data_IF_058422540086
#
_entry.id   IF_058422540086
#
_cell.length_a   1.000
_cell.length_b   1.000
_cell.length_c   1.000
_cell.angle_alpha   90.00
_cell.angle_beta   90.00
_cell.angle_gamma   90.00
#
_symmetry.space_group_name_H-M   'P 1'
#
loop_
_entity.id
_entity.type
_entity.pdbx_description
1 polymer ?
#
# COMPACT_ATOMS: atom_id res chain seq x y z
N UNK A 1 9.43 18.12 -13.11
CA UNK A 1 9.10 17.74 -11.86
C UNK A 1 8.46 16.42 -11.95
N UNK A 2 8.60 15.42 -10.76
CA UNK A 2 8.55 14.21 -10.81
C UNK A 2 6.81 14.13 -10.17
N UNK A 3 6.57 12.81 -11.21
CA UNK A 3 4.79 12.48 -10.97
C UNK A 3 4.68 11.36 -10.31
N UNK A 4 3.54 11.84 -9.22
CA UNK A 4 3.41 10.30 -8.45
C UNK A 4 1.56 10.05 -8.89
N UNK A 5 1.23 8.91 -8.71
CA UNK A 5 0.10 8.38 -8.61
C UNK A 5 0.00 7.87 -7.53
N UNK A 6 -1.23 8.30 -6.82
CA UNK A 6 -0.96 7.18 -5.19
C UNK A 6 -2.88 7.02 -5.09
N UNK A 7 -3.00 5.99 -4.31
CA UNK A 7 -4.33 4.79 -4.75
C UNK A 7 -4.55 5.34 -2.84
N UNK A 8 -5.90 5.13 -2.54
CA UNK A 8 -6.66 5.24 -1.61
C UNK A 8 -6.62 6.76 -0.90
N UNK A 9 -6.15 7.72 -1.29
CA UNK A 9 -6.19 9.28 -0.70
C UNK A 9 -6.97 9.45 0.27
N UNK A 10 -8.24 9.03 0.05
CA UNK A 10 -9.74 10.08 1.14
C UNK A 10 -9.23 9.99 2.49
N UNK A 11 -8.28 9.36 2.82
CA UNK A 11 -7.79 9.46 4.68
C UNK A 11 -6.33 9.08 5.15
N UNK A 12 -6.15 8.68 5.90
CA UNK A 12 -4.94 7.96 6.72
C UNK A 12 -3.59 8.20 5.72
N UNK A 13 -2.65 7.20 5.61
CA UNK A 13 -1.30 6.94 4.64
C UNK A 13 -1.35 7.60 3.45
N UNK A 14 -2.43 7.25 2.72
CA UNK A 14 -2.75 7.84 1.19
C UNK A 14 -2.79 9.22 0.90
N UNK A 15 -3.42 9.70 1.63
CA UNK A 15 -3.80 11.16 1.93
C UNK A 15 -3.19 11.65 1.98
N UNK A 16 -1.92 11.57 3.68
CA UNK A 16 -0.93 12.13 4.05
C UNK A 16 0.87 11.94 3.33
N UNK A 17 0.59 11.12 2.51
CA UNK A 17 1.30 10.48 1.65
C UNK A 17 1.27 11.77 0.39
N UNK A 18 0.41 11.95 -0.28
CA UNK A 18 -0.20 12.50 -1.24
C UNK A 18 0.22 14.32 -1.14
N UNK A 19 -0.44 14.43 0.08
CA UNK A 19 -0.10 15.98 0.86
C UNK A 19 1.36 16.50 0.46
N UNK A 20 2.33 15.42 1.66
CA UNK A 20 4.02 15.31 1.32
C UNK A 20 4.31 15.37 0.50
N UNK A 21 4.12 14.65 -0.77
CA UNK A 21 5.16 14.93 -2.10
C UNK A 21 4.54 16.00 -2.86
N UNK A 22 3.13 16.32 -2.65
CA UNK A 22 2.78 17.81 -3.58
C UNK A 22 3.74 19.13 -2.56
N UNK A 23 3.60 18.49 -1.33
CA UNK A 23 4.94 19.71 -0.76
C UNK A 23 6.18 19.65 -1.22
N UNK A 24 6.72 18.73 -1.62
CA UNK A 24 8.21 18.30 -2.11
C UNK A 24 8.28 18.70 -3.43
N UNK A 25 7.33 18.99 -4.37
CA UNK A 25 7.27 19.54 -5.56
C UNK A 25 7.24 18.45 -6.86
N UNK A 26 6.44 17.23 -5.98
CA UNK A 26 6.19 16.26 -6.69
C UNK A 26 4.47 16.85 -7.28
N UNK A 27 4.12 16.59 -8.62
CA UNK A 27 2.96 16.75 -9.30
C UNK A 27 1.89 15.60 -9.29
N UNK A 28 1.06 15.01 -8.51
CA UNK A 28 0.58 13.97 -8.03
C UNK A 28 -1.22 14.01 -8.52
N UNK A 29 -1.55 12.79 -8.92
CA UNK A 29 -2.84 12.03 -9.08
C UNK A 29 -3.06 11.59 -7.80
N UNK A 30 -3.75 12.17 -6.85
CA UNK A 30 -4.38 11.34 -5.70
C UNK A 30 -5.91 10.78 -5.45
N UNK A 31 -6.10 9.59 -6.00
CA UNK A 31 -7.27 8.63 -6.58
C UNK A 31 -7.79 7.93 -4.95
N UNK A 32 -8.95 7.83 -5.17
CA UNK A 32 -10.32 7.52 -4.23
C UNK A 32 -11.46 7.54 -5.08
N UNK A 33 -12.36 6.44 -4.63
CA UNK A 33 -13.93 6.16 -5.17
C UNK A 33 -14.59 7.34 -5.29
N UNK A 34 -14.44 8.34 -3.96
CA UNK A 34 -15.23 9.57 -3.97
C UNK A 34 -14.44 10.83 -3.34
N UNK A 35 -14.13 11.82 -5.10
CA UNK A 35 -13.43 12.68 -4.92
C UNK A 35 -13.65 13.82 -3.77
N UNK A 36 -15.00 13.72 -3.90
CA UNK A 36 -15.58 14.35 -3.24
C UNK A 36 -15.47 14.48 -1.68
N UNK A 37 -14.79 13.12 -1.20
CA UNK A 37 -14.65 12.86 0.00
C UNK A 37 -13.29 12.84 0.45
N UNK A 38 -12.42 13.97 -0.17
CA UNK A 38 -10.87 14.17 0.12
C UNK A 38 -10.69 15.05 0.84
N UNK A 39 -9.78 14.78 2.07
CA UNK A 39 -9.26 15.92 2.87
C UNK A 39 -9.36 17.51 2.30
N UNK A 40 -9.59 17.81 3.83
CA UNK A 40 -9.49 19.35 3.40
C UNK A 40 -8.34 20.16 2.69
N UNK A 41 -6.69 19.53 2.91
CA UNK A 41 -6.06 19.65 2.60
C UNK A 41 -5.50 19.59 1.42
N UNK A 42 -6.15 18.35 0.85
CA UNK A 42 -5.79 17.61 -0.57
C UNK A 42 -6.79 19.03 -1.55
N UNK A 43 -8.01 18.90 -0.95
CA UNK A 43 -8.64 20.01 -1.62
C UNK A 43 -8.10 21.55 -1.82
N UNK A 44 -7.66 21.84 -0.73
CA UNK A 44 -6.65 23.15 -0.90
C UNK A 44 -5.59 23.00 -1.81
N UNK A 45 -5.02 22.37 -2.17
CA UNK A 45 -3.43 21.49 -3.24
C UNK A 45 -3.97 21.57 -4.26
N UNK A 46 -5.38 20.81 -4.54
CA UNK A 46 -5.85 21.03 -5.87
C UNK A 46 -6.97 22.21 -6.46
N UNK A 47 -7.21 22.97 -5.57
CA UNK A 47 -7.94 23.97 -5.99
C UNK A 47 -7.12 25.16 -6.59
N UNK A 48 -5.97 25.12 -6.44
CA UNK A 48 -5.02 26.29 -7.17
C UNK A 48 -5.02 26.66 -8.70
N UNK A 49 -4.41 27.92 -9.03
CA UNK A 49 -4.65 27.72 -10.55
C UNK A 49 -4.31 26.97 -11.74
N UNK A 50 -2.83 26.35 -11.17
CA UNK A 50 -2.11 25.30 -11.62
C UNK A 50 -1.59 24.41 -11.00
N UNK A 51 -2.51 23.43 -10.87
CA UNK A 51 -2.29 22.44 -9.60
C UNK A 51 -1.43 21.37 -9.74
N UNK A 52 -0.33 21.37 -9.07
CA UNK A 52 0.38 19.97 -9.11
C UNK A 52 -0.34 18.62 -8.58
N UNK A 53 -1.54 19.11 -7.47
CA UNK A 53 -2.47 18.09 -7.68
C UNK A 53 -3.61 17.73 -7.80
N UNK A 54 -3.98 17.05 -8.14
CA UNK A 54 -5.12 16.57 -9.07
C UNK A 54 -5.98 15.19 -7.97
N UNK A 55 -7.23 15.40 -8.39
CA UNK A 55 -8.37 14.73 -7.09
C UNK A 55 -8.95 14.01 -8.40
N UNK A 56 -8.98 12.86 -8.37
CA UNK A 56 -9.54 11.45 -9.25
C UNK A 56 -9.83 10.20 -8.62
N UNK A 57 -11.09 10.21 -9.68
CA UNK A 57 -11.94 8.58 -9.08
C UNK A 57 -11.25 7.48 -9.40
N UNK A 58 -11.32 6.65 -8.24
CA UNK A 58 -10.58 4.98 -8.64
C UNK A 58 -11.21 3.90 -7.81
N UNK A 59 -12.12 3.28 -8.24
CA UNK A 59 -12.09 1.72 -7.48
C UNK A 59 -10.91 1.26 -7.79
N UNK A 60 -10.03 0.53 -7.15
CA UNK A 60 -8.71 -0.20 -7.43
C UNK A 60 -8.79 -1.53 -7.92
N UNK A 61 -10.44 -1.70 -7.58
CA UNK A 61 -11.40 -3.17 -8.04
C UNK A 61 -11.74 -2.96 -9.98
N UNK A 62 -12.15 -1.76 -10.12
CA UNK A 62 -12.51 -1.41 -11.36
C UNK A 62 -11.50 -1.57 -12.71
N UNK A 63 -11.45 -2.71 -13.66
CA UNK A 63 -10.61 -2.56 -14.79
C UNK A 63 -10.51 -1.38 -15.49
N UNK A 64 -11.50 -0.93 -15.88
CA UNK A 64 -11.47 0.79 -16.78
C UNK A 64 -11.18 2.14 -15.91
N UNK A 65 -11.33 1.86 -14.34
CA UNK A 65 -11.03 3.27 -13.70
C UNK A 65 -9.54 2.82 -13.32
N UNK A 66 -8.77 1.79 -13.21
CA UNK A 66 -7.47 1.55 -13.13
C UNK A 66 -7.06 2.50 -14.43
N UNK A 67 -6.90 1.90 -15.46
CA UNK A 67 -6.87 2.45 -16.78
C UNK A 67 -6.86 4.04 -17.11
N UNK A 68 -8.25 4.46 -16.67
CA UNK A 68 -8.37 5.91 -17.06
C UNK A 68 -7.52 6.72 -15.95
N UNK A 69 -7.07 6.20 -14.79
CA UNK A 69 -6.49 6.80 -13.64
C UNK A 69 -4.72 6.60 -14.34
N UNK A 70 -4.63 6.17 -14.95
CA UNK A 70 -3.21 5.94 -15.45
C UNK A 70 -3.04 7.25 -16.85
N UNK A 71 -4.34 7.30 -17.86
CA UNK A 71 -4.85 7.63 -18.69
C UNK A 71 -4.67 9.36 -18.46
N UNK A 72 -5.19 9.22 -17.56
CA UNK A 72 -5.53 10.99 -16.76
C UNK A 72 -3.91 11.29 -16.51
N UNK A 73 -3.01 10.73 -15.57
CA UNK A 73 -2.28 10.82 -15.25
C UNK A 73 -0.91 11.03 -16.26
N UNK A 74 -1.28 10.54 -17.38
CA UNK A 74 -0.34 10.64 -18.81
C UNK A 74 -0.54 11.73 -19.60
N UNK A 75 -1.85 12.29 -19.49
CA UNK A 75 -2.62 13.72 -20.17
C UNK A 75 -2.45 14.69 -19.63
N UNK A 76 -2.23 14.32 -18.19
CA UNK A 76 -2.26 15.58 -17.17
C UNK A 76 -0.73 16.23 -17.08
N UNK A 77 0.57 15.24 -17.05
CA UNK A 77 1.98 15.00 -16.95
C UNK A 77 3.30 14.45 -17.36
N UNK A 78 2.25 13.70 -18.48
CA UNK A 78 3.28 13.05 -19.64
C UNK A 78 3.80 12.21 -19.01
N UNK A 79 3.91 11.63 -17.56
CA UNK A 79 5.10 10.94 -17.28
C UNK A 79 4.32 9.90 -15.73
N UNK A 80 5.19 9.01 -15.08
CA UNK A 80 5.09 8.31 -14.14
C UNK A 80 5.74 8.09 -13.17
N UNK A 81 6.73 8.68 -12.79
CA UNK A 81 7.93 8.55 -11.55
C UNK A 81 8.01 7.35 -10.56
N UNK A 82 6.20 8.06 -9.95
CA UNK A 82 6.03 7.18 -9.03
C UNK A 82 4.83 6.11 -8.91
N UNK A 83 4.83 5.53 -8.27
CA UNK A 83 3.49 4.35 -8.29
C UNK A 83 3.29 4.17 -6.59
N UNK A 84 2.10 4.80 -6.10
CA UNK A 84 1.97 4.43 -4.71
C UNK A 84 0.49 3.44 -4.68
N UNK A 85 0.71 2.44 -4.15
CA UNK A 85 -0.54 1.26 -3.85
C UNK A 85 -0.95 1.35 -2.30
N UNK A 86 -1.93 2.29 -1.89
CA UNK A 86 -1.70 2.34 -0.67
C UNK A 86 -3.63 2.13 -0.36
N UNK A 87 -3.99 2.00 -1.28
CA UNK A 87 -5.51 1.24 -0.94
C UNK A 87 -5.80 0.07 -0.78
N UNK A 88 -6.40 -0.28 0.45
CA UNK A 88 -6.96 -1.67 0.71
C UNK A 88 -8.32 -1.76 1.62
N UNK A 89 -8.70 -2.78 2.09
CA UNK A 89 -9.59 -3.01 2.96
C UNK A 89 -9.24 -4.13 3.90
N UNK A 90 -9.58 -4.36 5.34
CA UNK A 90 -9.59 -5.70 6.20
C UNK A 90 -10.93 -6.02 6.43
N UNK A 91 -11.31 -7.37 6.99
CA UNK A 91 -11.76 -7.65 7.70
C UNK A 91 -11.08 -8.78 8.53
N UNK A 92 -11.85 -8.74 9.98
CA UNK A 92 -11.84 -9.94 11.03
C UNK A 92 -12.68 -11.08 11.34
N UNK A 93 -12.41 -12.30 11.12
CA UNK A 93 -13.66 -12.86 11.48
C UNK A 93 -12.14 -14.35 11.65
N UNK A 94 -13.79 -15.43 11.93
CA UNK A 94 -12.61 -16.81 11.98
C UNK A 94 -12.77 -16.90 10.72
N UNK A 95 -11.74 -18.26 10.63
CA UNK A 95 -11.44 -18.81 8.82
C UNK A 95 -12.58 -19.66 8.39
N UNK A 96 -13.74 -19.88 9.25
CA UNK A 96 -14.53 -20.46 9.03
C UNK A 96 -15.67 -19.87 9.19
N UNK A 97 -15.93 -18.60 9.50
CA UNK A 97 -16.84 -17.56 9.42
C UNK A 97 -16.59 -16.81 8.39
N UNK A 98 -15.67 -16.58 7.45
CA UNK A 98 -15.41 -15.68 6.72
C UNK A 98 -15.67 -16.85 5.29
N UNK A 99 -16.47 -15.93 4.96
CA UNK A 99 -17.14 -16.24 3.08
C UNK A 99 -16.19 -15.87 2.60
N UNK A 100 -16.22 -17.10 1.29
CA UNK A 100 -15.25 -16.70 -0.04
C UNK A 100 -15.64 -15.51 -0.54
N UNK A 101 -16.84 -14.80 -0.90
CA UNK A 101 -16.85 -13.49 -1.22
C UNK A 101 -16.35 -12.56 -0.81
N UNK A 102 -16.04 -12.52 0.78
CA UNK A 102 -14.93 -12.01 1.64
C UNK A 102 -13.80 -11.60 1.47
N UNK A 103 -13.47 -13.54 0.93
CA UNK A 103 -11.60 -13.36 0.81
C UNK A 103 -11.47 -12.95 -0.85
N UNK A 104 -12.39 -12.89 -1.78
CA UNK A 104 -11.66 -13.07 -2.90
C UNK A 104 -12.22 -11.53 -2.54
N UNK A 105 -12.80 -10.19 -2.32
CA UNK A 105 -12.79 -8.85 -2.47
C UNK A 105 -11.68 -8.21 -1.95
N UNK A 106 -10.88 -9.20 -0.67
CA UNK A 106 -9.66 -8.80 0.34
C UNK A 106 -8.75 -9.05 -1.14
N UNK A 107 -8.69 -9.55 -1.57
CA UNK A 107 -7.93 -10.09 -2.73
C UNK A 107 -8.00 -9.53 -3.67
N UNK A 108 -9.22 -9.11 -4.30
CA UNK A 108 -9.23 -7.65 -5.83
C UNK A 108 -8.78 -6.26 -5.54
N UNK A 109 -8.95 -6.78 -3.84
CA UNK A 109 -9.00 -4.98 -3.73
C UNK A 109 -7.18 -4.68 -3.20
N UNK A 110 -6.28 -5.28 -2.45
CA UNK A 110 -5.56 -5.42 -1.60
C UNK A 110 -4.10 -6.43 -2.65
N UNK A 111 -4.61 -6.82 -3.17
CA UNK A 111 -3.48 -7.42 -4.30
C UNK A 111 -3.53 -7.34 -6.10
N UNK A 112 -4.28 -8.09 -6.59
CA UNK A 112 -5.04 -7.71 -8.03
C UNK A 112 -5.08 -6.78 -8.25
N UNK A 113 -5.88 -5.60 -7.72
CA UNK A 113 -5.79 -4.26 -8.11
C UNK A 113 -4.72 -3.39 -8.35
N UNK A 114 -3.94 -3.53 -7.32
CA UNK A 114 -2.48 -2.74 -6.91
C UNK A 114 -1.50 -3.36 -8.50
N UNK A 115 -1.48 -4.78 -8.15
CA UNK A 115 -0.50 -5.56 -9.30
C UNK A 115 -1.43 -5.18 -10.89
N UNK A 116 -2.43 -5.03 -11.10
CA UNK A 116 -2.60 -4.14 -12.39
C UNK A 116 -2.63 -3.11 -12.61
N UNK A 117 -2.54 -1.89 -12.09
CA UNK A 117 -2.23 -0.88 -11.82
C UNK A 117 -0.41 -0.66 -11.65
N UNK A 118 0.39 -1.75 -11.10
CA UNK A 118 1.63 -1.69 -11.62
C UNK A 118 1.53 -2.66 -13.45
N UNK A 119 1.17 -3.47 -13.65
CA UNK A 119 0.99 -3.72 -14.88
C UNK A 119 0.59 -2.97 -16.27
N UNK A 120 -0.19 -2.16 -15.72
CA UNK A 120 -0.71 -1.13 -16.53
C UNK A 120 1.00 0.16 -16.89
N UNK A 121 1.28 0.71 -15.41
CA UNK A 121 2.58 1.38 -15.38
C UNK A 121 3.54 1.21 -15.76
N UNK A 122 4.50 -0.24 -15.43
CA UNK A 122 5.27 -0.45 -15.93
C UNK A 122 5.94 -0.51 -17.11
N UNK A 123 5.40 -0.21 -18.10
CA UNK A 123 5.71 -0.34 -19.54
C UNK A 123 6.17 1.00 -20.05
N UNK A 124 5.13 1.83 -19.63
CA UNK A 124 5.86 3.28 -19.48
C UNK A 124 7.29 3.65 -18.28
N UNK A 125 6.75 3.22 -17.04
CA UNK A 125 8.61 3.63 -16.04
C UNK A 125 9.39 2.99 -17.29
N UNK A 126 9.53 1.91 -17.74
CA UNK A 126 10.84 0.95 -18.14
C UNK A 126 10.91 2.03 -19.73
N UNK A 127 10.17 2.17 -20.17
CA UNK A 127 10.36 3.10 -21.69
C UNK A 127 10.82 4.58 -20.92
N UNK A 128 11.13 5.01 -20.11
CA UNK A 128 11.34 6.09 -19.31
C UNK A 128 12.58 5.84 -18.45
N UNK A 129 13.06 4.43 -18.39
CA UNK A 129 14.82 3.83 -18.12
C UNK A 129 14.20 4.44 -16.84
N UNK A 130 13.18 4.90 -15.59
CA UNK A 130 13.17 5.11 -14.54
C UNK A 130 11.81 5.11 -13.93
N UNK A 131 11.88 4.21 -12.69
CA UNK A 131 10.35 4.40 -11.89
C UNK A 131 10.93 3.72 -10.37
N UNK A 132 9.38 4.19 -9.94
CA UNK A 132 9.01 3.81 -8.17
C UNK A 132 7.90 3.15 -8.19
N UNK A 133 7.86 1.56 -7.70
CA UNK A 133 6.62 1.38 -7.22
C UNK A 133 7.04 1.22 -5.74
N UNK A 134 5.59 1.87 -5.00
CA UNK A 134 5.52 1.38 -3.39
C UNK A 134 4.19 0.85 -3.28
N UNK A 135 4.17 -0.88 -2.54
CA UNK A 135 3.72 -1.41 -1.89
C UNK A 135 3.40 -0.92 -1.07
N UNK A 136 2.20 -0.58 -0.34
CA UNK A 136 1.54 -0.68 1.06
C UNK A 136 0.93 -1.69 1.91
N UNK A 137 2.15 -2.48 2.50
CA UNK A 137 1.99 -3.92 2.92
C UNK A 137 1.31 -4.07 4.01
N UNK A 138 1.66 -4.76 5.39
CA UNK A 138 1.50 -4.39 6.63
C UNK A 138 2.33 -4.93 7.11
N UNK A 139 2.78 -5.17 8.42
CA UNK A 139 3.40 -6.40 9.28
C UNK A 139 2.32 -7.42 9.86
N UNK A 140 0.99 -7.41 9.18
CA UNK A 140 0.23 -8.84 8.84
C UNK A 140 0.41 -9.73 8.30
N UNK A 141 1.50 -8.92 6.80
CA UNK A 141 2.34 -9.93 5.79
C UNK A 141 3.07 -10.82 6.44
N UNK A 142 3.69 -10.77 7.52
CA UNK A 142 4.82 -11.74 8.38
C UNK A 142 4.06 -12.01 9.53
N UNK A 143 3.74 -11.57 10.36
CA UNK A 143 3.17 -12.14 11.16
C UNK A 143 1.40 -12.65 11.22
N UNK A 144 1.43 -13.88 11.76
CA UNK A 144 0.77 -14.86 11.60
C UNK A 144 -0.31 -14.82 12.87
N UNK A 145 -1.27 -13.46 12.40
CA UNK A 145 -2.30 -12.87 13.17
C UNK A 145 -3.87 -13.63 13.15
N UNK A 146 -4.29 -14.09 14.31
CA UNK A 146 -5.51 -15.02 14.11
C UNK A 146 -6.82 -13.52 14.01
N UNK A 147 -7.42 -14.18 13.11
CA UNK A 147 -8.93 -13.83 12.62
C UNK A 147 -8.55 -12.71 12.01
N UNK A 148 -7.32 -12.40 11.03
CA UNK A 148 -7.14 -11.80 9.86
C UNK A 148 -6.41 -12.75 8.81
N UNK A 149 -6.40 -13.68 8.99
CA UNK A 149 -6.24 -14.63 7.55
C UNK A 149 -6.37 -14.18 6.27
N UNK A 150 -7.69 -13.78 5.89
CA UNK A 150 -8.04 -13.31 4.55
C UNK A 150 -6.81 -12.08 4.07
N UNK A 151 -6.54 -11.58 5.42
CA UNK A 151 -6.13 -9.74 5.19
C UNK A 151 -4.55 -9.99 5.08
N UNK A 152 -4.02 -10.80 6.16
CA UNK A 152 -2.98 -11.15 6.04
C UNK A 152 -1.99 -11.75 5.09
N UNK A 153 -2.88 -12.79 4.75
CA UNK A 153 -2.48 -13.13 3.30
C UNK A 153 -2.26 -12.65 1.95
N UNK A 154 -3.43 -11.64 1.79
CA UNK A 154 -3.57 -10.95 0.53
C UNK A 154 -2.06 -9.73 1.00
N UNK A 155 -1.55 -9.46 1.89
CA UNK A 155 -0.57 -8.71 2.24
C UNK A 155 0.83 -9.36 1.89
N UNK A 156 0.49 -10.96 2.31
CA UNK A 156 2.22 -11.51 2.59
C UNK A 156 2.18 -11.61 0.91
N UNK A 157 1.20 -12.04 -0.14
CA UNK A 157 1.64 -12.16 -1.49
C UNK A 157 1.72 -10.83 -1.88
N UNK A 158 1.07 -9.83 -2.00
CA UNK A 158 1.18 -8.86 -2.61
C UNK A 158 3.21 -8.38 -1.85
N UNK A 159 3.52 -8.70 -0.95
CA UNK A 159 4.94 -8.22 -0.33
C UNK A 159 5.99 -9.19 -1.06
N UNK A 160 5.62 -10.50 -1.61
CA UNK A 160 6.21 -11.69 -1.79
C UNK A 160 6.65 -11.46 -3.55
N UNK A 161 5.28 -10.73 -3.97
CA UNK A 161 5.12 -10.29 -5.31
C UNK A 161 5.96 -9.06 -5.86
N UNK A 162 6.02 -8.40 -4.64
CA UNK A 162 6.42 -7.20 -5.08
C UNK A 162 8.24 -6.85 -4.66
N UNK A 163 8.58 -7.89 -4.24
CA UNK A 163 10.43 -8.58 -3.72
C UNK A 163 10.33 -8.92 -5.05
N UNK A 164 10.02 -10.13 -5.93
CA UNK A 164 10.29 -10.68 -7.10
C UNK A 164 10.08 -9.56 -8.18
N UNK A 165 9.15 -8.67 -8.41
CA UNK A 165 9.13 -7.78 -8.74
C UNK A 165 10.78 -6.82 -8.87
N UNK A 166 11.11 -6.61 -7.88
CA UNK A 166 12.31 -5.49 -8.34
C UNK A 166 13.11 -6.38 -8.55
N UNK A 167 13.22 -7.44 -8.70
CA UNK A 167 14.47 -8.29 -9.12
C UNK A 167 14.47 -8.38 -10.45
N UNK A 168 13.21 -8.33 -11.67
CA UNK A 168 12.75 -8.50 -12.64
C UNK A 168 12.84 -7.39 -13.24
N UNK A 169 12.53 -5.57 -12.79
CA UNK A 169 12.63 -4.30 -13.04
C UNK A 169 13.89 -3.83 -12.88
N UNK A 170 14.56 -4.05 -12.36
CA UNK A 170 16.21 -3.61 -11.49
C UNK A 170 16.97 -3.12 -12.76
N UNK A 171 16.98 -3.74 -13.71
CA UNK A 171 17.88 -3.34 -15.30
C UNK A 171 17.07 -2.83 -16.23
N UNK A 172 15.87 -2.31 -15.93
CA UNK A 172 14.89 -1.42 -16.45
C UNK A 172 15.06 0.08 -16.14
N UNK A 173 15.70 0.21 -14.73
CA UNK A 173 15.71 1.65 -13.80
C UNK A 173 14.99 1.46 -13.15
N UNK A 174 13.96 0.42 -12.81
CA UNK A 174 12.50 0.63 -12.24
C UNK A 174 12.68 -0.12 -10.79
N UNK A 175 12.66 0.37 -9.61
CA UNK A 175 12.56 -0.23 -8.10
C UNK A 175 11.28 -0.55 -7.20
N UNK A 176 11.24 -1.49 -6.93
CA UNK A 176 10.10 -1.37 -6.13
C UNK A 176 10.57 -1.73 -4.55
N UNK A 177 9.15 -1.29 -3.71
CA UNK A 177 9.48 -1.23 -2.41
C UNK A 177 8.02 -1.27 -1.41
N UNK A 178 8.20 -2.20 -0.31
CA UNK A 178 7.19 -2.94 0.28
C UNK A 178 7.12 -1.39 1.43
N UNK A 179 6.29 -0.47 1.89
CA UNK A 179 6.08 0.01 3.13
C UNK A 179 5.41 -0.77 4.12
N UNK A 180 5.56 -1.27 4.95
CA UNK A 180 5.05 -2.19 6.37
C UNK A 180 4.84 -1.23 7.31
N UNK A 181 3.89 -0.90 7.54
CA UNK A 181 3.43 -0.07 8.89
C UNK A 181 2.75 -0.76 9.47
N UNK A 182 3.22 -0.99 10.98
CA UNK A 182 2.45 -1.39 12.07
C UNK A 182 1.40 -1.04 12.51
N UNK A 183 0.20 -0.68 13.54
CA UNK A 183 -0.25 -0.14 13.58
C UNK A 183 -0.94 1.36 13.97
N UNK A 184 -1.44 2.04 13.38
CA UNK A 184 -1.68 4.03 13.52
C UNK A 184 -3.23 3.73 13.38
N UNK A 185 -3.55 5.08 13.90
CA UNK A 185 -5.01 5.38 13.72
C UNK A 185 -5.14 6.17 12.26
N UNK A 186 -5.87 5.18 11.70
CA UNK A 186 -6.29 5.33 10.41
C UNK A 186 -7.59 5.11 10.18
N UNK A 187 -8.40 5.18 9.04
CA UNK A 187 -10.08 5.05 8.49
C UNK A 187 -9.65 3.27 8.05
N UNK A 188 -8.41 2.18 8.00
CA UNK A 188 -9.22 1.30 7.59
C UNK A 188 -9.53 0.38 8.58
N UNK A 189 -9.83 0.78 10.02
CA UNK A 189 -10.84 -0.09 10.70
C UNK A 189 -12.15 -0.31 10.41
N UNK A 190 -12.19 0.89 10.10
CA UNK A 190 -13.74 2.03 9.75
C UNK A 190 -14.30 1.30 8.06
N UNK A 191 -13.53 1.17 7.40
CA UNK A 191 -13.47 -0.04 6.28
C UNK A 191 -13.59 -1.38 6.74
N UNK A 192 -13.39 -1.86 7.84
CA UNK A 192 -13.82 -3.19 8.14
C UNK A 192 -14.69 -4.07 7.73
N UNK A 193 -15.05 -5.30 7.03
CA UNK A 193 -15.26 -6.04 7.09
C UNK A 193 -16.18 -7.44 7.63
N UNK A 194 -15.65 -6.82 9.61
CA UNK A 194 -15.39 -7.79 10.30
C UNK A 194 -16.95 -8.43 10.28
N UNK A 195 -16.86 -9.98 11.10
CA UNK A 195 -17.57 -10.89 11.15
C UNK A 195 -17.82 -11.33 12.60
N UNK A 196 -19.23 -11.66 12.72
CA UNK A 196 -19.91 -12.25 13.89
C UNK A 196 -18.99 -13.44 13.97
N UNK A 197 -19.28 -14.28 15.18
CA UNK A 197 -18.12 -15.24 15.60
C UNK A 197 -19.40 -16.36 15.57
N UNK A 198 -19.69 -17.02 15.13
CA UNK A 198 -20.11 -18.48 15.51
C UNK A 198 -19.88 -19.20 16.41
N UNK A 199 -20.62 -19.69 17.34
CA UNK A 199 -20.51 -20.43 18.97
C UNK A 199 -19.33 -20.96 18.99
N UNK A 200 -18.36 -21.94 18.49
CA UNK A 200 -17.06 -22.24 18.24
C UNK A 200 -15.98 -21.27 18.70
N UNK A 201 -16.22 -20.03 17.97
CA UNK A 201 -15.10 -19.02 17.80
C UNK A 201 -15.67 -17.92 18.98
N UNK A 202 -16.47 -17.63 19.49
CA UNK A 202 -17.28 -16.80 20.57
C UNK A 202 -15.56 -16.58 21.15
N UNK A 203 -15.05 -17.66 21.95
CA UNK A 203 -14.27 -17.30 23.12
C UNK A 203 -13.62 -16.50 22.41
N UNK A 204 -12.27 -16.84 21.67
CA UNK A 204 -11.14 -16.32 20.83
C UNK A 204 -11.18 -15.15 20.48
N UNK A 205 -12.27 -15.15 19.65
CA UNK A 205 -12.90 -13.46 18.96
C UNK A 205 -12.81 -12.49 19.76
N UNK A 206 -13.71 -12.59 21.23
CA UNK A 206 -14.09 -11.83 21.88
C UNK A 206 -12.56 -11.37 22.49
N UNK A 207 -11.58 -12.53 23.26
CA UNK A 207 -10.41 -11.86 23.27
C UNK A 207 -9.47 -11.50 22.62
N UNK A 208 -9.14 -11.71 21.42
CA UNK A 208 -8.96 -11.20 20.19
C UNK A 208 -9.21 -9.91 20.26
N UNK A 209 -10.70 -9.23 19.91
CA UNK A 209 -10.80 -8.04 19.50
C UNK A 209 -11.00 -7.05 20.69
N UNK A 210 -10.99 -7.97 21.92
CA UNK A 210 -10.80 -6.73 23.20
C UNK A 210 -9.40 -6.32 22.98
N UNK A 211 -8.22 -7.00 23.13
CA UNK A 211 -7.13 -7.17 22.64
C UNK A 211 -6.19 -6.22 21.22
N UNK A 212 -7.44 -6.27 20.37
CA UNK A 212 -6.84 -5.76 18.53
C UNK A 212 -7.23 -4.19 18.81
N UNK A 213 -8.51 -4.05 19.66
CA UNK A 213 -9.66 -2.43 20.08
C UNK A 213 -8.40 -1.87 20.80
N UNK A 214 -7.94 -2.50 21.80
CA UNK A 214 -7.04 -1.69 22.86
C UNK A 214 -5.77 -0.96 21.93
N UNK A 215 -5.21 -1.88 21.23
CA UNK A 215 -3.72 -2.20 20.55
C UNK A 215 -4.66 -0.38 19.71
N UNK A 216 -5.61 -0.31 18.75
CA UNK A 216 -5.54 0.53 17.60
C UNK A 216 -5.99 1.53 18.79
N UNK A 217 -6.84 1.76 19.84
CA UNK A 217 -7.58 2.77 20.80
C UNK A 217 -5.32 3.44 20.89
N UNK A 218 -4.77 3.06 21.13
CA UNK A 218 -3.34 3.05 21.56
C UNK A 218 -2.77 3.80 20.73
N UNK A 219 -2.67 3.34 19.24
CA UNK A 219 -2.30 3.71 17.67
C UNK A 219 -1.85 5.02 17.41
N UNK A 220 -0.66 5.45 17.39
CA UNK A 220 -0.14 6.82 17.21
C UNK A 220 -0.99 7.47 16.13
N UNK A 221 -1.32 8.97 16.67
CA UNK A 221 -2.23 9.50 15.45
C UNK A 221 -1.15 9.98 14.29
N UNK A 222 0.22 10.50 14.91
CA UNK A 222 0.89 10.95 13.99
C UNK A 222 1.37 9.84 13.00
N UNK A 223 1.43 10.26 12.03
CA UNK A 223 1.45 9.96 10.41
C UNK A 223 2.83 10.06 9.81
N UNK A 224 3.67 10.90 10.13
CA UNK A 224 4.89 11.36 9.96
C UNK A 224 6.03 10.71 9.74
N UNK A 225 6.38 9.27 10.62
CA UNK A 225 6.74 8.27 10.55
C UNK A 225 6.84 7.13 9.09
N UNK A 226 5.45 7.44 8.89
CA UNK A 226 4.87 6.54 7.41
C UNK A 226 5.31 7.71 6.35
N UNK A 227 5.17 8.73 6.49
CA UNK A 227 5.43 9.55 5.34
C UNK A 227 7.01 10.04 5.35
N UNK A 228 7.94 10.11 6.17
CA UNK A 228 9.18 9.80 6.19
C UNK A 228 9.76 7.94 5.27
N UNK A 229 9.14 7.41 5.95
CA UNK A 229 9.58 5.94 4.81
C UNK A 229 8.97 5.64 3.55
N UNK A 230 7.68 6.68 3.68
CA UNK A 230 7.46 6.43 1.97
C UNK A 230 8.19 7.42 1.18
N UNK A 231 8.50 8.58 1.77
CA UNK A 231 9.61 9.22 0.86
C UNK A 231 10.38 8.94 0.71
N UNK A 232 11.11 8.43 1.75
CA UNK A 232 12.69 7.86 1.68
C UNK A 232 13.00 6.34 0.11
N UNK A 233 11.77 5.75 0.71
CA UNK A 233 11.59 4.33 -0.38
C UNK A 233 11.46 4.93 -1.85
N UNK A 234 10.51 6.69 -1.78
CA UNK A 234 10.68 6.77 -2.78
C UNK A 234 11.67 7.47 -3.60
N UNK A 235 12.75 8.09 -3.21
CA UNK A 235 14.01 9.03 -3.09
C UNK A 235 15.44 8.21 -3.11
N UNK A 236 15.07 7.54 -2.39
CA UNK A 236 16.36 6.13 -2.32
C UNK A 236 17.19 5.83 -3.61
N UNK A 237 18.44 6.24 -4.37
CA UNK A 237 18.57 5.30 -5.20
C UNK A 237 18.79 4.31 -5.91
N UNK A 238 18.82 3.43 -4.29
CA UNK A 238 19.13 1.98 -3.97
C UNK A 238 18.21 1.71 -2.81
N UNK A 239 16.76 1.61 -3.16
CA UNK A 239 15.77 1.72 -1.73
C UNK A 239 15.85 0.06 -1.51
N UNK A 240 15.79 0.26 0.08
CA UNK A 240 15.46 -1.01 0.75
C UNK A 240 14.45 -1.94 0.05
N UNK A 241 13.77 -3.27 -0.21
CA UNK A 241 12.33 -3.74 -0.73
C UNK A 241 11.65 -3.78 0.70
N UNK A 242 11.68 -3.56 1.32
CA UNK A 242 10.92 -3.26 3.03
C UNK A 242 11.38 -2.27 3.65
N UNK A 243 10.60 -1.05 4.47
CA UNK A 243 10.56 -0.45 5.15
C UNK A 243 9.30 -0.74 5.86
N UNK A 244 9.91 -1.13 7.19
CA UNK A 244 9.12 -1.35 8.29
C UNK A 244 9.14 0.02 8.99
N UNK A 245 7.60 0.27 9.60
CA UNK A 245 7.30 1.68 10.62
C UNK A 245 6.13 1.20 11.42
N UNK A 246 6.75 2.21 12.69
CA UNK A 246 6.17 2.15 13.89
C UNK A 246 6.95 0.94 14.71
N UNK A 247 6.89 1.94 16.01
CA UNK A 247 7.60 1.08 17.15
C UNK A 247 7.49 -0.55 17.70
N UNK A 248 6.55 -1.20 17.39
CA UNK A 248 6.28 -2.33 17.44
C UNK A 248 6.64 -3.09 16.30
N UNK A 249 6.74 -2.71 14.82
CA UNK A 249 7.10 -3.36 14.20
C UNK A 249 8.22 -3.18 14.00
N UNK A 250 9.24 -2.22 14.37
CA UNK A 250 10.73 -2.05 14.30
C UNK A 250 11.10 -3.33 15.27
N UNK A 251 10.13 -3.44 16.66
CA UNK A 251 11.11 -3.76 17.66
C UNK A 251 10.82 -6.00 16.91
N UNK A 252 9.97 -6.17 16.44
CA UNK A 252 9.38 -7.35 16.21
C UNK A 252 10.01 -7.97 14.93
N UNK A 253 9.78 -7.14 13.74
CA UNK A 253 10.20 -7.72 12.49
C UNK A 253 11.74 -7.99 11.47
N UNK A 254 12.85 -6.74 12.56
CA UNK A 254 13.92 -7.51 12.01
C UNK A 254 14.75 -8.93 11.91
N UNK A 255 14.50 -9.20 13.42
CA UNK A 255 14.99 -10.35 13.22
C UNK A 255 14.28 -11.33 12.67
N UNK A 256 12.60 -11.54 12.09
CA UNK A 256 11.87 -12.48 10.84
C UNK A 256 12.51 -12.05 9.83
N UNK A 257 12.94 -10.85 9.09
CA UNK A 257 13.14 -10.50 7.98
C UNK A 257 14.76 -10.55 7.62
N UNK A 258 15.29 -10.98 8.60
CA UNK A 258 16.80 -11.25 8.65
C UNK A 258 17.30 -13.04 8.12
N UNK A 259 16.16 -13.66 8.53
CA UNK A 259 15.92 -14.82 8.00
C UNK A 259 15.33 -15.14 6.72
N UNK A 260 14.73 -14.42 6.10
CA UNK A 260 14.37 -14.17 4.42
C UNK A 260 15.66 -13.65 3.80
N UNK A 261 16.46 -13.04 4.05
CA UNK A 261 16.97 -12.19 3.05
C UNK A 261 18.06 -12.98 2.42
N UNK A 262 18.60 -14.77 2.90
CA UNK A 262 19.00 -15.98 1.62
C UNK A 262 18.25 -16.08 0.72
N UNK A 263 17.00 -15.96 0.89
CA UNK A 263 15.95 -16.43 0.05
C UNK A 263 16.06 -15.54 -1.35
N UNK A 264 16.02 -14.01 -0.80
CA UNK A 264 15.95 -12.67 -1.81
C UNK A 264 17.21 -12.77 -2.62
N UNK A 265 18.69 -13.20 -1.95
CA UNK A 265 19.78 -13.18 -2.35
C UNK A 265 19.78 -14.35 -3.31
N UNK A 266 19.47 -15.37 -2.86
CA UNK A 266 19.47 -16.37 -4.60
C UNK A 266 18.21 -15.87 -5.73
N UNK A 267 17.56 -14.98 -5.29
CA UNK A 267 16.54 -15.02 -6.78
C UNK A 267 17.60 -13.85 -7.60
N UNK A 268 18.61 -13.04 -6.67
CA UNK A 268 19.55 -12.18 -7.65
C UNK A 268 20.20 -12.97 -8.32
N UNK A 269 20.45 -13.98 -7.89
CA UNK A 269 21.96 -14.48 -8.42
C UNK A 269 21.12 -15.49 -9.38
N UNK A 270 20.24 -15.91 -9.36
CA UNK A 270 19.58 -16.58 -10.32
C UNK A 270 19.10 -15.78 -12.18
N UNK A 271 19.27 -14.82 -11.63
CA UNK A 271 19.17 -13.66 -12.73
C UNK A 271 20.59 -12.84 -12.83
N UNK A 272 21.26 -13.64 -12.58
CA UNK A 272 23.13 -12.59 -12.85
C UNK A 272 22.93 -11.15 -12.43
N UNK A 273 21.90 -10.74 -11.23
CA UNK A 273 21.89 -9.83 -10.78
C UNK A 273 23.10 -9.39 -9.68
N UNK A 274 23.79 -10.73 -9.54
CA UNK A 274 24.94 -10.38 -8.02
C UNK A 274 26.16 -10.55 -8.85
#
# INVERSE_FOLDING_TARGET
>A
MPVALVTGCSSGFGAAIAEALAQRGYQVVATMRKPESAPASLKRLAAKEAPDLVLAPLDITNPMMRKAAIDLTLQRFGRIDLLINNAGITARGAFEDTPEALWRAIFETNLFGPLELVRLALPIMRQQGAGRIINVTSVAAVLKTPLLAAYAASKHALDTASAALDIETRSFGVRVACLMPGPFKTSLPQNSQDRDASLPYAAITKQFCAKFDAMEANAPEDLTPVVIAALAAATDPDPAIRYTVGTDAIAILPPILQSLQPLQHLGLMLTGQV
#
